data_IF_202815374506
#
_entry.id   IF_202815374506
#
_cell.length_a   1.000
_cell.length_b   1.000
_cell.length_c   1.000
_cell.angle_alpha   90.00
_cell.angle_beta   90.00
_cell.angle_gamma   90.00
#
_symmetry.space_group_name_H-M   'P 1'
#
loop_
_entity.id
_entity.type
_entity.pdbx_description
1 polymer ?
#
# COMPACT_ATOMS: atom_id res chain seq x y z
N UNK A 1 40.42 15.07 -5.56
CA UNK A 1 38.43 14.73 -5.72
C UNK A 1 38.29 13.70 -5.13
N UNK A 2 38.48 13.49 -3.39
CA UNK A 2 38.20 12.62 -2.72
C UNK A 2 37.03 13.04 -1.51
N UNK A 3 36.55 14.55 -1.44
CA UNK A 3 35.71 14.90 -0.06
C UNK A 3 34.37 14.59 -0.60
N UNK A 4 33.77 14.52 -1.92
CA UNK A 4 32.66 14.35 -3.02
C UNK A 4 32.14 13.36 -2.31
N UNK A 5 32.62 12.10 -2.08
CA UNK A 5 31.88 10.26 -1.62
C UNK A 5 31.64 10.18 0.15
N UNK A 6 32.10 10.88 0.65
CA UNK A 6 32.00 10.82 2.45
C UNK A 6 30.74 11.27 2.46
N UNK A 7 30.19 12.76 2.12
CA UNK A 7 28.82 13.01 2.41
C UNK A 7 27.89 12.23 2.27
N UNK A 8 27.91 11.66 1.18
CA UNK A 8 26.90 10.65 0.58
C UNK A 8 26.46 9.52 1.85
N UNK A 9 27.93 8.99 2.20
CA UNK A 9 27.69 7.97 3.19
C UNK A 9 27.58 8.00 4.79
N UNK A 10 27.76 9.40 5.15
CA UNK A 10 27.39 9.80 6.03
C UNK A 10 25.86 10.04 6.48
N UNK A 11 25.28 9.73 5.55
CA UNK A 11 23.42 10.32 5.59
C UNK A 11 23.02 9.03 5.69
N UNK A 12 23.53 8.10 5.61
CA UNK A 12 23.13 6.89 5.56
C UNK A 12 23.00 6.00 6.46
N UNK A 13 24.46 6.29 7.15
CA UNK A 13 24.85 5.51 8.16
C UNK A 13 24.82 6.22 10.13
N UNK A 14 23.63 6.63 9.87
CA UNK A 14 23.07 6.66 12.03
C UNK A 14 24.05 7.83 12.19
N UNK A 15 24.19 8.70 11.63
CA UNK A 15 25.04 9.96 12.47
C UNK A 15 24.29 11.14 13.37
N UNK A 16 23.82 10.69 14.46
CA UNK A 16 22.77 11.60 15.44
C UNK A 16 23.41 11.08 16.74
N UNK A 17 25.06 11.90 17.46
CA UNK A 17 25.37 11.56 17.91
C UNK A 17 24.44 11.66 19.35
N UNK A 18 24.92 11.09 20.04
CA UNK A 18 25.01 10.76 21.82
C UNK A 18 25.13 12.57 22.28
N UNK A 19 23.46 12.82 22.87
CA UNK A 19 23.75 13.49 23.81
C UNK A 19 22.61 14.54 23.45
N UNK A 20 20.75 14.50 24.54
CA UNK A 20 20.77 15.26 25.24
C UNK A 20 19.11 14.07 25.59
N UNK A 21 19.99 14.32 26.92
CA UNK A 21 18.71 13.09 28.03
C UNK A 21 17.40 13.97 28.30
N UNK A 22 16.56 13.65 28.51
CA UNK A 22 14.93 14.27 29.50
C UNK A 22 14.58 15.31 28.59
N UNK A 23 13.57 14.67 28.00
CA UNK A 23 12.15 15.02 28.25
C UNK A 23 11.06 13.54 28.23
N UNK A 24 11.64 12.74 28.20
CA UNK A 24 10.78 11.03 28.77
C UNK A 24 9.80 11.02 30.14
N UNK A 25 10.31 12.08 30.84
CA UNK A 25 9.06 12.11 32.05
C UNK A 25 8.19 12.23 32.58
N UNK A 26 7.35 13.23 31.00
CA UNK A 26 6.11 13.48 30.61
C UNK A 26 5.00 12.92 29.95
N UNK A 27 5.78 11.35 29.56
CA UNK A 27 4.85 10.75 28.36
C UNK A 27 4.12 9.57 29.32
N UNK A 28 3.45 9.02 30.25
CA UNK A 28 2.99 8.21 30.96
C UNK A 28 1.86 8.83 31.94
N UNK A 29 1.07 9.47 31.87
CA UNK A 29 -0.47 9.72 32.24
C UNK A 29 -1.12 8.80 31.18
N UNK A 30 -1.11 7.75 31.05
CA UNK A 30 -2.21 6.92 30.87
C UNK A 30 -3.52 7.57 29.56
N UNK A 31 -2.87 7.26 28.24
CA UNK A 31 -3.94 7.50 27.83
C UNK A 31 -4.21 5.84 27.17
N UNK A 32 -4.61 5.00 28.20
CA UNK A 32 -4.85 3.63 27.55
C UNK A 32 -6.52 3.47 26.74
N UNK A 33 -5.97 3.84 25.76
CA UNK A 33 -6.96 3.03 24.43
C UNK A 33 -8.40 3.50 24.81
N UNK A 34 -9.09 4.05 25.68
CA UNK A 34 -10.21 3.87 26.23
C UNK A 34 -10.44 5.44 26.37
N UNK A 35 -11.06 6.14 25.62
CA UNK A 35 -11.37 7.52 25.87
C UNK A 35 -11.56 8.32 27.48
N UNK A 36 -11.54 9.14 27.56
CA UNK A 36 -12.09 9.65 29.10
C UNK A 36 -13.16 10.36 28.35
N UNK A 37 -14.29 10.39 29.38
CA UNK A 37 -15.38 10.48 29.53
C UNK A 37 -15.91 11.99 28.71
N UNK A 38 -16.44 11.66 27.53
CA UNK A 38 -16.47 12.48 26.36
C UNK A 38 -16.74 13.84 26.97
N UNK A 39 -15.75 15.08 27.13
CA UNK A 39 -15.84 15.85 27.56
C UNK A 39 -17.14 16.51 26.94
N UNK A 40 -18.33 17.56 27.73
CA UNK A 40 -19.34 18.17 27.21
C UNK A 40 -18.60 19.19 25.53
N UNK A 41 -19.50 18.86 24.70
CA UNK A 41 -19.53 19.28 23.45
C UNK A 41 -19.24 20.63 23.95
N UNK A 42 -18.29 22.13 23.24
CA UNK A 42 -17.93 23.48 23.70
C UNK A 42 -18.74 24.04 22.73
N UNK A 43 -19.39 24.34 23.82
CA UNK A 43 -21.08 25.57 22.86
C UNK A 43 -20.23 26.82 21.98
N UNK A 44 -20.44 26.55 20.70
CA UNK A 44 -20.05 27.42 19.65
C UNK A 44 -20.39 29.02 20.19
N UNK A 45 -19.28 29.52 20.70
CA UNK A 45 -19.61 31.40 20.85
C UNK A 45 -19.84 32.00 19.90
N UNK A 46 -20.12 31.44 18.60
CA UNK A 46 -20.42 32.09 16.81
C UNK A 46 -21.28 30.99 16.22
N UNK A 47 -22.08 31.56 15.28
CA UNK A 47 -23.00 30.83 14.68
C UNK A 47 -21.91 29.62 13.58
N UNK A 48 -22.15 28.29 13.38
CA UNK A 48 -20.94 27.25 12.69
C UNK A 48 -21.60 27.64 11.47
N UNK A 49 -20.43 27.35 10.64
CA UNK A 49 -20.62 27.38 8.81
C UNK A 49 -21.43 26.32 9.19
N UNK A 50 -22.17 26.23 8.07
CA UNK A 50 -23.17 25.16 7.29
C UNK A 50 -22.52 23.85 6.87
N UNK A 51 -21.06 23.69 6.48
CA UNK A 51 -20.50 22.38 6.88
C UNK A 51 -19.39 21.77 7.83
N UNK A 52 -19.85 22.37 8.70
CA UNK A 52 -19.05 22.34 9.83
C UNK A 52 -19.09 20.29 10.50
N UNK A 53 -20.53 19.95 10.37
CA UNK A 53 -20.95 18.67 9.88
C UNK A 53 -20.05 17.84 9.38
N UNK A 54 -19.38 18.13 8.57
CA UNK A 54 -18.57 17.55 7.29
C UNK A 54 -17.24 17.51 7.95
N UNK A 55 -16.75 18.76 8.77
CA UNK A 55 -15.39 18.10 9.27
C UNK A 55 -15.49 17.72 10.44
N UNK A 56 -14.96 16.24 10.49
CA UNK A 56 -14.88 15.76 11.56
C UNK A 56 -13.60 16.44 12.93
N UNK A 57 -14.29 16.99 13.46
CA UNK A 57 -12.87 17.96 14.60
C UNK A 57 -14.13 17.73 15.74
N UNK A 58 -12.93 17.00 17.08
CA UNK A 58 -13.48 16.15 18.31
C UNK A 58 -13.15 17.48 19.30
N UNK A 59 -12.90 18.57 18.79
CA UNK A 59 -12.54 19.80 19.87
C UNK A 59 -11.45 19.43 20.69
N UNK A 60 -10.51 18.95 20.34
CA UNK A 60 -9.34 18.70 21.06
C UNK A 60 -8.16 19.28 20.29
N UNK A 61 -7.66 19.97 21.38
CA UNK A 61 -6.29 20.94 21.17
C UNK A 61 -5.28 19.64 20.52
N UNK A 62 -5.30 18.34 20.45
CA UNK A 62 -4.00 17.90 19.98
C UNK A 62 -4.50 17.34 18.49
N UNK A 63 -3.46 17.34 18.04
CA UNK A 63 -3.83 16.45 16.40
C UNK A 63 -3.71 15.50 16.29
N UNK A 64 -4.86 14.59 15.82
CA UNK A 64 -5.18 13.38 15.66
C UNK A 64 -4.04 13.03 14.44
N UNK A 65 -3.05 11.82 14.92
CA UNK A 65 -2.04 11.72 13.50
C UNK A 65 -2.93 10.71 12.28
N UNK A 66 -3.98 10.53 12.37
CA UNK A 66 -4.09 9.20 11.69
C UNK A 66 -5.89 10.22 10.99
N UNK A 67 -6.27 11.42 11.39
CA UNK A 67 -7.62 11.68 11.03
C UNK A 67 -6.81 13.27 10.32
N UNK A 68 -5.86 13.68 10.91
CA UNK A 68 -5.38 15.14 10.31
C UNK A 68 -4.73 15.08 9.21
N UNK A 69 -3.47 13.83 9.41
CA UNK A 69 -2.71 13.66 8.90
C UNK A 69 -2.86 12.89 7.32
N UNK A 70 -3.95 13.43 7.00
CA UNK A 70 -4.44 13.38 5.02
C UNK A 70 -2.95 12.71 4.91
N UNK A 71 -2.40 11.57 3.51
CA UNK A 71 -1.79 11.37 3.44
C UNK A 71 -1.45 12.59 1.93
N UNK A 72 -0.81 12.43 1.51
CA UNK A 72 -0.49 14.17 0.52
C UNK A 72 -1.25 13.19 -0.75
N UNK A 73 -2.34 14.27 -1.35
CA UNK A 73 -3.02 13.52 -2.27
C UNK A 73 -2.54 13.61 -3.42
N UNK A 74 -2.53 12.56 -3.86
CA UNK A 74 -1.87 11.80 -5.47
C UNK A 74 -2.72 12.29 -6.25
N UNK A 75 -1.91 12.98 -7.56
CA UNK A 75 -2.31 13.27 -8.80
C UNK A 75 -3.16 12.45 -9.22
N UNK A 76 -4.08 12.83 -10.08
CA UNK A 76 -4.81 12.14 -10.74
C UNK A 76 -4.07 11.11 -11.72
N UNK A 77 -2.69 12.42 -12.15
CA UNK A 77 -2.09 10.98 -13.23
C UNK A 77 -1.21 10.67 -12.70
N UNK A 78 -0.25 10.86 -11.43
CA UNK A 78 0.62 10.24 -10.54
C UNK A 78 -0.32 8.71 -10.23
N UNK A 79 -1.32 8.68 -9.94
CA UNK A 79 -2.90 7.54 -9.38
C UNK A 79 -2.26 6.58 -10.68
N UNK A 80 -2.76 7.22 -12.12
CA UNK A 80 -2.84 6.78 -13.59
C UNK A 80 -1.73 6.28 -13.65
N UNK A 81 -0.23 6.98 -13.37
CA UNK A 81 0.76 6.41 -13.56
C UNK A 81 1.39 5.23 -12.61
N UNK A 82 0.79 5.39 -11.47
CA UNK A 82 1.25 4.16 -10.63
C UNK A 82 0.44 2.60 -10.72
N UNK A 83 -0.96 3.09 -11.42
CA UNK A 83 -1.64 2.00 -11.78
C UNK A 83 -1.19 1.30 -13.54
N UNK A 84 -0.90 2.22 -14.36
CA UNK A 84 -0.56 1.69 -15.17
C UNK A 84 0.78 0.88 -15.49
N UNK A 85 1.44 1.63 -14.07
CA UNK A 85 3.11 1.15 -13.82
C UNK A 85 3.02 -0.31 -13.26
N UNK A 86 1.84 -0.47 -12.62
CA UNK A 86 2.06 -2.06 -11.86
C UNK A 86 1.70 -3.20 -12.66
N UNK A 87 0.39 -2.42 -13.08
CA UNK A 87 -0.20 -3.63 -14.19
C UNK A 87 0.86 -3.94 -15.14
N UNK A 88 1.78 -3.07 -16.11
CA UNK A 88 2.61 -3.44 -16.78
C UNK A 88 3.69 -4.30 -16.24
N UNK A 89 3.77 -4.11 -15.42
CA UNK A 89 5.09 -4.38 -14.41
C UNK A 89 4.62 -6.42 -14.55
N UNK A 90 3.09 -6.67 -13.70
CA UNK A 90 2.92 -7.67 -14.09
C UNK A 90 2.60 -8.07 -15.30
N UNK A 91 2.39 -7.67 -16.19
CA UNK A 91 1.87 -8.38 -17.78
C UNK A 91 3.26 -8.52 -18.20
N UNK A 92 4.43 -7.70 -18.40
CA UNK A 92 5.54 -8.07 -18.80
C UNK A 92 6.47 -9.38 -18.20
N UNK A 93 5.96 -9.24 -16.66
CA UNK A 93 6.32 -10.59 -16.35
C UNK A 93 5.61 -12.32 -16.74
N UNK A 94 4.25 -11.97 -16.91
CA UNK A 94 3.69 -13.03 -18.00
C UNK A 94 4.28 -13.07 -18.86
N UNK A 95 4.74 -12.32 -19.57
CA UNK A 95 4.83 -12.41 -21.07
C UNK A 95 6.40 -13.10 -20.99
N UNK A 96 7.33 -12.60 -19.60
CA UNK A 96 8.85 -13.33 -19.88
C UNK A 96 8.89 -14.90 -19.38
N UNK A 97 7.54 -15.14 -18.47
CA UNK A 97 7.50 -16.84 -18.07
C UNK A 97 6.79 -16.99 -19.76
N UNK A 98 6.05 -16.65 -20.41
CA UNK A 98 5.58 -17.14 -21.76
C UNK A 98 6.71 -17.46 -22.60
N UNK A 99 7.87 -16.66 -22.99
CA UNK A 99 8.77 -16.77 -23.45
C UNK A 99 9.68 -17.96 -23.19
N UNK A 100 10.11 -17.86 -21.72
CA UNK A 100 10.82 -19.04 -20.78
C UNK A 100 10.32 -20.02 -20.95
N UNK A 101 8.58 -20.24 -21.15
CA UNK A 101 7.68 -21.45 -21.33
C UNK A 101 8.23 -22.20 -22.45
N UNK A 102 8.78 -22.71 -22.81
CA UNK A 102 9.63 -23.37 -23.95
C UNK A 102 8.64 -25.03 -23.89
N UNK A 103 8.43 -25.77 -24.95
CA UNK A 103 7.65 -26.98 -24.53
C UNK A 103 8.85 -28.01 -24.78
N UNK A 104 9.96 -27.80 -24.76
CA UNK A 104 11.28 -28.54 -24.92
C UNK A 104 11.31 -28.71 -23.35
N UNK A 105 11.31 -27.93 -22.06
CA UNK A 105 11.54 -28.41 -21.15
C UNK A 105 10.46 -29.19 -20.29
N UNK A 106 9.30 -29.80 -21.05
CA UNK A 106 8.43 -31.03 -20.55
C UNK A 106 9.29 -32.31 -21.09
N UNK A 107 9.55 -32.79 -19.79
CA UNK A 107 10.20 -34.03 -20.39
C UNK A 107 9.33 -35.45 -20.30
N UNK A 108 7.93 -34.89 -21.28
CA UNK A 108 7.13 -36.25 -21.50
C UNK A 108 6.07 -35.44 -22.02
N UNK A 109 5.47 -36.11 -23.79
CA UNK A 109 4.38 -36.11 -24.23
C UNK A 109 3.22 -35.60 -23.61
N UNK A 110 2.78 -34.96 -24.46
CA UNK A 110 1.15 -34.68 -23.74
C UNK A 110 0.65 -36.19 -24.05
N UNK A 111 -0.23 -36.11 -23.14
CA UNK A 111 -1.02 -37.21 -23.08
C UNK A 111 -2.11 -37.55 -23.81
N UNK A 112 -2.38 -39.05 -24.81
CA UNK A 112 -3.42 -39.20 -25.75
C UNK A 112 -4.04 -40.00 -25.23
N UNK A 113 -5.51 -39.87 -25.35
CA UNK A 113 -6.15 -40.44 -25.04
C UNK A 113 -6.69 -41.59 -26.40
N UNK A 114 -7.20 -42.90 -25.51
CA UNK A 114 -7.74 -43.82 -27.07
C UNK A 114 -9.30 -43.24 -27.48
N UNK A 115 -9.65 -44.04 -28.72
CA UNK A 115 -11.10 -43.33 -29.31
C UNK A 115 -10.97 -42.15 -29.52
N UNK A 116 -9.87 -41.55 -30.46
CA UNK A 116 -9.10 -39.83 -31.21
C UNK A 116 -9.86 -38.96 -30.11
N UNK A 117 -8.90 -39.60 -29.43
CA UNK A 117 -8.72 -38.31 -28.11
C UNK A 117 -10.70 -38.61 -27.33
N UNK A 118 -10.96 -39.45 -27.10
CA UNK A 118 -12.37 -39.40 -26.57
C UNK A 118 -13.50 -38.51 -26.91
N UNK A 119 -13.36 -38.03 -28.19
CA UNK A 119 -14.03 -37.12 -29.00
C UNK A 119 -15.48 -37.60 -28.93
N UNK A 120 -16.26 -38.41 -28.79
CA UNK A 120 -17.64 -38.89 -29.07
C UNK A 120 -17.97 -38.92 -27.58
N UNK A 121 -17.09 -38.95 -26.34
CA UNK A 121 -17.35 -38.90 -24.46
C UNK A 121 -17.82 -37.70 -24.44
N UNK A 122 -16.33 -36.60 -25.28
CA UNK A 122 -16.72 -35.40 -24.83
C UNK A 122 -17.76 -34.55 -25.94
N UNK A 123 -18.98 -35.11 -26.41
CA UNK A 123 -19.94 -34.83 -27.20
C UNK A 123 -19.73 -34.43 -28.70
N UNK A 124 -18.42 -35.18 -29.08
CA UNK A 124 -18.46 -34.54 -30.91
C UNK A 124 -19.28 -35.92 -31.48
N UNK A 125 -19.53 -35.57 -32.37
CA UNK A 125 -20.51 -36.59 -33.44
C UNK A 125 -19.99 -37.54 -34.19
N UNK A 126 -20.96 -38.30 -33.82
CA UNK A 126 -20.33 -39.83 -34.16
C UNK A 126 -19.63 -40.15 -35.53
N UNK A 127 -18.85 -40.92 -36.12
CA UNK A 127 -19.02 -40.49 -37.57
C UNK A 127 -19.44 -41.70 -38.26
N UNK A 128 -20.20 -41.32 -39.30
CA UNK A 128 -20.82 -41.68 -40.40
C UNK A 128 -21.22 -43.23 -40.41
#
# INVERSE_FOLDING_TARGET
>A
MAGRLSSVASRVLGGAGVASRSTLLSSARTRAGMGLPVGRHIVPDKPLPTNDELVWDNGTPFPEPCIDRLAPTIGKYEALGWLCGGLSFFAALGLLAVWNDKASKIPFAPKIYPYDNLRVELGGEPEP
#
